data_IF_922314898898
#
_entry.id   IF_922314898898
#
_cell.length_a   1.000
_cell.length_b   1.000
_cell.length_c   1.000
_cell.angle_alpha   90.00
_cell.angle_beta   90.00
_cell.angle_gamma   90.00
#
_symmetry.space_group_name_H-M   'P 1'
#
loop_
_entity.id
_entity.type
_entity.pdbx_description
1 polymer ?
#
# COMPACT_ATOMS: atom_id res chain seq x y z
N UNK A 1 -6.26 -25.99 -29.71
CA UNK A 1 -6.02 -25.35 -28.38
C UNK A 1 -4.74 -24.85 -28.24
N UNK A 2 -4.28 -23.54 -28.71
CA UNK A 2 -3.13 -23.10 -27.99
C UNK A 2 -2.23 -23.79 -26.64
N UNK A 3 -1.45 -24.60 -26.61
CA UNK A 3 -1.02 -24.88 -25.18
C UNK A 3 -0.37 -23.70 -24.81
N UNK A 4 -1.36 -23.78 -23.44
CA UNK A 4 -0.64 -21.54 -22.54
C UNK A 4 0.44 -22.44 -21.67
N UNK A 5 1.10 -21.59 -22.27
CA UNK A 5 2.50 -21.42 -21.56
C UNK A 5 2.53 -21.53 -20.14
N UNK A 6 3.64 -22.32 -19.66
CA UNK A 6 3.62 -23.02 -17.71
C UNK A 6 3.60 -21.30 -17.04
N UNK A 7 4.44 -20.81 -17.74
CA UNK A 7 4.95 -19.38 -16.80
C UNK A 7 4.19 -18.10 -17.99
N UNK A 8 4.03 -17.73 -16.67
CA UNK A 8 3.09 -16.19 -17.25
C UNK A 8 3.90 -14.88 -16.40
N UNK A 9 3.87 -13.89 -17.20
CA UNK A 9 4.72 -12.46 -16.53
C UNK A 9 3.21 -12.05 -15.61
N UNK A 10 4.03 -11.51 -14.67
CA UNK A 10 2.92 -10.56 -13.56
C UNK A 10 3.98 -9.77 -13.00
N UNK A 11 3.37 -9.04 -12.47
CA UNK A 11 4.03 -8.12 -11.88
C UNK A 11 3.36 -7.84 -9.64
N UNK A 12 4.07 -7.35 -9.11
CA UNK A 12 3.69 -7.29 -7.47
C UNK A 12 2.26 -6.62 -7.69
N UNK A 13 2.66 -5.20 -8.07
CA UNK A 13 1.39 -4.26 -7.92
C UNK A 13 1.28 -2.91 -8.29
N UNK A 14 2.77 -1.97 -7.32
CA UNK A 14 3.32 -0.55 -7.68
C UNK A 14 3.70 -0.61 -9.06
N UNK A 15 3.31 0.74 -9.89
CA UNK A 15 3.62 1.02 -11.29
C UNK A 15 3.95 2.49 -11.18
N UNK A 16 4.85 2.66 -12.26
CA UNK A 16 5.59 4.31 -12.19
C UNK A 16 4.70 5.36 -12.28
N UNK A 17 4.15 5.92 -11.54
CA UNK A 17 3.15 7.52 -11.34
C UNK A 17 3.36 8.36 -12.42
N UNK A 18 2.08 8.81 -13.29
CA UNK A 18 2.35 10.18 -14.37
C UNK A 18 2.72 11.12 -13.68
N UNK A 19 3.31 12.30 -14.42
CA UNK A 19 3.13 13.61 -14.10
C UNK A 19 2.05 14.09 -13.65
N UNK A 20 1.03 13.91 -14.57
CA UNK A 20 -0.38 14.37 -13.59
C UNK A 20 -0.70 14.15 -12.32
N UNK A 21 -0.35 12.29 -12.36
CA UNK A 21 -0.62 12.71 -10.64
C UNK A 21 0.00 13.15 -9.39
N UNK A 22 1.90 13.16 -9.74
CA UNK A 22 2.36 13.67 -8.89
C UNK A 22 2.16 15.30 -8.94
N UNK A 23 1.54 15.92 -9.76
CA UNK A 23 1.16 17.50 -9.30
C UNK A 23 -0.64 17.67 -9.12
N UNK A 24 -0.58 16.61 -9.38
CA UNK A 24 -2.42 16.71 -8.56
C UNK A 24 -2.37 16.52 -6.57
N UNK A 25 -1.57 15.48 -6.92
CA UNK A 25 -1.35 15.30 -5.37
C UNK A 25 -0.54 16.65 -4.80
N UNK A 26 0.29 16.80 -5.21
CA UNK A 26 0.79 18.31 -4.78
C UNK A 26 -0.30 19.64 -4.84
N UNK A 27 -0.79 19.84 -5.44
CA UNK A 27 -1.97 20.62 -5.24
C UNK A 27 -3.26 20.52 -4.03
N UNK A 28 -3.48 19.15 -4.21
CA UNK A 28 -4.06 19.04 -2.83
C UNK A 28 -3.49 18.97 -1.88
N UNK A 29 -2.17 18.56 -1.61
CA UNK A 29 -1.61 19.12 -0.24
C UNK A 29 -1.50 20.53 -0.01
N UNK A 30 -1.63 21.39 -0.68
CA UNK A 30 -1.48 22.55 -0.89
C UNK A 30 -2.66 23.06 -0.56
N UNK A 31 -3.96 22.20 -0.61
CA UNK A 31 -5.04 22.96 -0.51
C UNK A 31 -5.76 23.63 -1.97
N UNK A 32 -4.93 23.61 -3.26
CA UNK A 32 -5.42 24.02 -4.28
C UNK A 32 -6.30 23.09 -5.04
N UNK A 33 -6.74 21.75 -4.92
CA UNK A 33 -7.45 20.50 -5.24
C UNK A 33 -8.38 20.02 -3.64
N UNK A 34 -9.34 20.03 -4.83
CA UNK A 34 -10.46 19.16 -3.64
C UNK A 34 -9.78 17.64 -3.63
N UNK A 35 -10.48 17.32 -2.66
CA UNK A 35 -10.57 15.60 -2.66
C UNK A 35 -10.91 15.27 -3.88
N UNK A 36 -12.25 15.25 -4.29
CA UNK A 36 -12.97 14.79 -5.54
C UNK A 36 -12.30 15.28 -6.50
N UNK A 37 -11.81 15.96 -6.83
CA UNK A 37 -10.38 16.57 -7.82
C UNK A 37 -9.45 15.94 -7.90
N UNK A 38 -8.63 15.33 -6.51
CA UNK A 38 -7.52 14.41 -6.73
C UNK A 38 -8.21 12.93 -6.66
N UNK A 39 -9.98 12.68 -6.45
CA UNK A 39 -10.22 11.02 -6.77
C UNK A 39 -10.08 11.01 -8.30
N UNK A 40 -10.71 11.86 -9.05
CA UNK A 40 -10.83 12.19 -10.44
C UNK A 40 -9.62 11.95 -11.44
N UNK A 41 -8.44 12.29 -10.92
CA UNK A 41 -6.81 12.47 -11.85
C UNK A 41 -6.87 11.26 -11.22
N UNK A 42 -6.92 10.62 -9.88
CA UNK A 42 -6.55 8.76 -9.83
C UNK A 42 -7.29 8.14 -10.53
N UNK A 43 -8.61 8.08 -10.53
CA UNK A 43 -9.40 7.18 -11.40
C UNK A 43 -8.46 7.44 -12.90
N UNK A 44 -8.80 8.49 -13.41
CA UNK A 44 -8.04 8.38 -14.83
C UNK A 44 -6.86 7.90 -15.16
N UNK A 45 -5.73 7.99 -13.90
CA UNK A 45 -4.70 7.38 -13.79
C UNK A 45 -4.87 5.57 -13.94
N UNK A 46 -6.01 5.01 -13.25
CA UNK A 46 -5.71 4.07 -13.03
C UNK A 46 -6.58 3.46 -13.97
N UNK A 47 -7.22 4.25 -14.58
CA UNK A 47 -8.38 3.57 -16.15
C UNK A 47 -7.00 3.47 -17.15
N UNK A 48 -5.98 4.45 -17.14
CA UNK A 48 -4.99 4.17 -17.83
C UNK A 48 -3.89 3.60 -17.88
N UNK A 49 -3.70 3.12 -16.56
CA UNK A 49 -2.63 1.90 -16.15
C UNK A 49 -3.24 0.48 -16.24
N UNK A 50 -4.58 0.46 -16.17
CA UNK A 50 -5.62 -0.96 -16.45
C UNK A 50 -5.38 -0.96 -17.62
N UNK A 51 -5.16 -0.24 -18.27
CA UNK A 51 -5.95 -0.58 -19.91
C UNK A 51 -4.46 -0.88 -20.31
N UNK A 52 -3.15 -0.46 -20.18
CA UNK A 52 -1.71 -0.50 -20.68
C UNK A 52 -1.61 -1.76 -20.04
N UNK A 53 -1.92 -2.61 -18.85
CA UNK A 53 -1.75 -3.93 -18.41
C UNK A 53 -2.34 -4.77 -19.50
N UNK A 54 -3.92 -4.66 -19.33
CA UNK A 54 -4.32 -5.63 -20.57
C UNK A 54 -3.58 -5.73 -21.84
N UNK A 55 -3.67 -4.36 -22.08
CA UNK A 55 -2.97 -3.95 -24.03
C UNK A 55 -1.43 -4.92 -24.00
N UNK A 56 -0.69 -5.27 -22.92
CA UNK A 56 0.61 -5.94 -23.06
C UNK A 56 -0.06 -7.55 -22.49
N UNK A 57 -0.76 -7.87 -22.46
CA UNK A 57 -1.33 -8.70 -22.42
C UNK A 57 -1.07 -9.77 -20.66
N UNK A 58 -0.83 -8.83 -19.66
CA UNK A 58 -1.01 -9.23 -18.15
C UNK A 58 -2.81 -10.14 -18.35
N UNK A 59 -2.27 -10.97 -17.37
CA UNK A 59 -3.81 -11.60 -16.68
C UNK A 59 -4.19 -11.32 -15.65
N UNK A 60 -3.40 -9.98 -14.35
CA UNK A 60 -3.94 -9.96 -13.62
C UNK A 60 -3.48 -7.99 -13.58
N UNK A 61 -4.50 -7.57 -13.06
CA UNK A 61 -4.23 -6.11 -13.35
C UNK A 61 -4.60 -5.40 -12.11
N UNK A 62 -4.06 -4.66 -11.79
CA UNK A 62 -3.33 -3.55 -10.63
C UNK A 62 -3.72 -2.13 -10.71
N UNK A 63 -4.35 -1.21 -9.47
CA UNK A 63 -4.57 -0.01 -9.64
C UNK A 63 -3.42 0.85 -10.14
N UNK A 64 -2.22 -0.27 -9.77
CA UNK A 64 -0.64 0.85 -9.92
C UNK A 64 -0.16 1.45 -8.62
N UNK A 65 -1.05 0.68 -7.84
CA UNK A 65 -0.98 1.58 -6.05
C UNK A 65 -1.50 2.93 -6.27
N UNK A 66 -1.92 3.83 -7.29
CA UNK A 66 -1.91 4.96 -7.35
C UNK A 66 -2.52 5.90 -6.22
N UNK A 67 -3.33 5.24 -6.12
CA UNK A 67 -3.81 6.38 -4.30
C UNK A 67 -3.16 5.73 -3.28
N UNK A 68 -1.88 5.07 -3.00
CA UNK A 68 -1.20 4.97 -2.02
C UNK A 68 -0.39 6.03 -1.65
N UNK A 69 -0.03 6.37 -0.54
CA UNK A 69 1.54 7.31 -0.35
C UNK A 69 2.49 6.24 0.07
N UNK A 70 2.17 5.32 0.54
CA UNK A 70 2.97 4.41 0.95
C UNK A 70 2.35 2.77 0.83
N UNK A 71 3.15 1.89 -0.22
CA UNK A 71 2.61 1.14 -0.69
C UNK A 71 2.11 0.17 0.64
N UNK A 72 3.13 -0.17 2.09
CA UNK A 72 3.02 -0.62 2.91
C UNK A 72 2.20 0.13 4.21
N UNK A 73 2.66 1.37 4.65
CA UNK A 73 2.41 2.13 6.11
C UNK A 73 0.54 2.25 5.46
N UNK A 74 0.70 2.64 4.39
CA UNK A 74 -0.89 3.49 4.15
C UNK A 74 -2.00 2.07 4.56
N UNK A 75 -1.30 0.75 4.46
CA UNK A 75 -2.70 -0.05 4.85
C UNK A 75 -2.10 -0.57 6.36
N UNK A 76 -0.91 -0.91 6.68
CA UNK A 76 -0.80 -0.95 8.05
C UNK A 76 -1.36 -0.03 9.29
N UNK A 77 -1.53 1.45 8.52
CA UNK A 77 -1.64 2.37 9.64
C UNK A 77 -3.53 2.29 9.55
N UNK A 78 -4.19 2.06 8.91
CA UNK A 78 -5.69 1.14 9.43
C UNK A 78 -5.74 0.01 9.79
N UNK A 79 -4.94 -1.12 10.14
CA UNK A 79 -5.01 -1.44 11.65
C UNK A 79 -5.75 -1.13 13.07
N UNK A 80 -6.51 -1.40 13.50
CA UNK A 80 -6.83 -1.07 15.17
C UNK A 80 -5.35 -1.63 15.88
N UNK A 81 -5.11 -0.60 16.78
CA UNK A 81 -3.78 -0.90 17.71
C UNK A 81 -2.51 -0.27 17.33
N UNK A 82 -2.61 0.52 15.71
CA UNK A 82 -1.38 0.31 15.35
C UNK A 82 -1.20 1.72 14.96
N UNK A 83 -0.37 3.01 15.60
CA UNK A 83 0.08 4.28 15.61
C UNK A 83 1.29 4.42 14.82
N UNK A 84 1.60 5.60 14.32
CA UNK A 84 2.45 6.63 13.78
C UNK A 84 3.36 6.85 14.70
N UNK A 85 4.64 6.05 15.07
CA UNK A 85 5.97 6.73 15.66
C UNK A 85 6.29 8.45 15.50
N UNK A 86 6.73 8.76 16.29
CA UNK A 86 7.10 10.07 16.42
C UNK A 86 9.12 10.33 16.05
N UNK A 87 9.30 9.55 16.66
CA UNK A 87 10.91 9.14 16.41
C UNK A 87 11.06 8.17 14.92
N UNK A 88 11.75 8.78 13.72
CA UNK A 88 11.70 7.91 12.64
C UNK A 88 13.42 7.61 12.84
N UNK A 89 13.71 6.85 12.54
CA UNK A 89 15.12 6.20 12.46
C UNK A 89 15.56 6.91 11.08
N UNK A 90 16.29 7.86 10.89
CA UNK A 90 17.20 8.65 10.27
C UNK A 90 17.98 7.19 9.33
N UNK A 91 17.72 7.11 7.83
CA UNK A 91 18.56 6.60 6.97
C UNK A 91 19.18 7.35 5.84
N UNK A 92 20.84 7.49 5.88
CA UNK A 92 21.28 8.20 5.43
C UNK A 92 21.89 6.94 4.08
N UNK A 93 21.06 8.02 2.75
CA UNK A 93 21.65 6.98 1.76
C UNK A 93 22.40 7.91 0.34
N UNK A 94 23.36 7.55 -0.10
CA UNK A 94 24.72 8.29 -1.04
C UNK A 94 23.96 7.96 -2.10
N UNK A 95 23.92 8.83 -2.99
CA UNK A 95 23.59 8.68 -4.70
C UNK A 95 24.44 9.14 -5.41
N UNK A 96 24.52 9.50 -6.43
CA UNK A 96 25.07 10.23 -7.65
C UNK A 96 24.97 11.71 -7.33
N UNK A 97 23.61 12.38 -6.93
CA UNK A 97 23.36 13.41 -7.37
C UNK A 97 23.57 14.18 -5.33
N UNK A 98 24.09 13.01 -4.47
CA UNK A 98 24.55 13.60 -3.36
C UNK A 98 23.63 12.97 -2.09
N UNK A 99 23.91 13.12 -0.89
CA UNK A 99 23.36 12.48 0.22
C UNK A 99 21.71 12.63 0.53
N UNK A 100 20.95 11.70 0.81
CA UNK A 100 19.64 12.00 1.30
C UNK A 100 19.38 11.16 2.40
N UNK A 101 18.71 12.36 3.32
CA UNK A 101 18.16 11.72 4.66
C UNK A 101 16.85 11.39 4.36
N UNK A 102 16.43 10.25 4.32
CA UNK A 102 15.41 9.72 4.43
C UNK A 102 15.04 9.11 6.06
N UNK A 103 13.75 9.84 6.67
CA UNK A 103 13.05 8.98 7.59
C UNK A 103 12.17 8.37 6.65
N UNK A 104 12.33 6.85 7.07
CA UNK A 104 11.11 6.12 6.81
C UNK A 104 10.01 6.29 8.37
N UNK A 105 8.82 5.95 7.54
CA UNK A 105 7.51 5.97 8.65
C UNK A 105 7.94 4.62 9.06
N UNK A 106 7.64 5.16 10.51
CA UNK A 106 7.63 4.67 11.68
C UNK A 106 6.73 3.99 12.55
N UNK A 107 6.17 2.65 12.94
CA UNK A 107 5.01 3.13 13.92
C UNK A 107 4.89 2.06 14.98
N UNK A 108 4.01 2.19 15.89
CA UNK A 108 3.80 1.70 16.98
C UNK A 108 2.95 0.46 16.88
N UNK A 109 3.24 -0.15 17.99
CA UNK A 109 2.12 -0.84 18.32
C UNK A 109 1.83 -0.89 20.31
N UNK A 110 0.78 -0.11 20.20
CA UNK A 110 0.21 0.80 21.25
C UNK A 110 -1.34 0.59 21.58
N UNK A 111 -1.74 -0.56 21.13
CA UNK A 111 -3.18 -1.43 21.53
C UNK A 111 -3.07 -2.36 20.73
N UNK A 112 -4.09 -3.41 21.05
CA UNK A 112 -4.54 -4.77 20.53
C UNK A 112 -4.78 -4.89 19.09
N UNK A 113 -4.44 -5.55 18.17
CA UNK A 113 -4.38 -5.60 16.57
C UNK A 113 -5.46 -6.01 16.30
N UNK A 114 -6.30 -5.43 15.67
CA UNK A 114 -7.64 -6.01 14.93
C UNK A 114 -7.87 -4.92 13.61
N UNK A 115 -8.67 -5.92 12.91
CA UNK A 115 -9.10 -5.48 11.32
C UNK A 115 -10.61 -4.51 12.07
N UNK A 116 -10.60 -3.39 12.05
CA UNK A 116 -12.02 -2.62 12.41
C UNK A 116 -12.62 -2.06 11.05
N UNK A 117 -12.19 -1.80 9.98
CA UNK A 117 -13.47 -1.75 8.66
C UNK A 117 -12.12 -2.62 7.69
N UNK A 118 -12.92 -3.10 6.56
CA UNK A 118 -12.42 -3.27 5.28
C UNK A 118 -11.27 -2.54 4.95
N UNK A 119 -10.20 -2.45 4.39
CA UNK A 119 -8.90 -2.00 3.90
C UNK A 119 -8.98 -1.64 2.69
N UNK A 120 -8.88 -0.47 1.98
CA UNK A 120 -9.06 -0.50 0.55
C UNK A 120 -9.99 -1.25 -0.49
N UNK A 121 -10.97 -1.57 0.21
CA UNK A 121 -12.58 -2.34 -0.17
C UNK A 121 -12.63 -1.32 -1.96
N UNK A 122 -13.28 0.12 -1.13
CA UNK A 122 -13.75 0.86 -2.19
C UNK A 122 -12.29 1.22 -3.91
N UNK A 123 -11.41 1.41 -2.71
CA UNK A 123 -9.96 1.08 -4.19
C UNK A 123 -10.09 0.06 -5.20
N UNK A 124 -9.93 -1.33 -4.30
CA UNK A 124 -10.65 -2.80 -5.03
C UNK A 124 -11.89 -2.97 -5.76
N UNK A 125 -13.08 -2.29 -5.24
CA UNK A 125 -14.30 -1.78 -6.19
C UNK A 125 -14.20 -1.47 -7.38
N UNK A 126 -13.69 -0.19 -7.47
CA UNK A 126 -12.69 0.75 -8.64
C UNK A 126 -12.41 -0.29 -9.87
N UNK A 127 -11.72 -1.20 -9.07
CA UNK A 127 -10.55 -1.86 -10.08
C UNK A 127 -11.14 -2.68 -10.90
N UNK A 128 -12.21 -3.46 -9.54
CA UNK A 128 -13.15 -4.16 -10.38
C UNK A 128 -14.15 -4.26 -11.21
N UNK A 129 -14.49 -2.75 -11.03
CA UNK A 129 -15.60 -2.07 -12.61
C UNK A 129 -14.62 -1.79 -13.76
N UNK A 130 -12.91 -1.34 -13.57
CA UNK A 130 -12.50 -0.85 -14.65
C UNK A 130 -11.82 -1.99 -15.24
N UNK A 131 -11.62 -3.00 -14.74
CA UNK A 131 -10.88 -4.28 -15.80
C UNK A 131 -12.00 -4.83 -16.47
N UNK A 132 -11.13 -5.22 -17.73
CA UNK A 132 -12.23 -5.94 -18.80
C UNK A 132 -12.07 -7.27 -19.08
N UNK A 133 -10.85 -7.88 -19.65
CA UNK A 133 -10.12 -8.84 -19.59
C UNK A 133 -9.07 -9.54 -18.53
N UNK A 134 -8.35 -8.45 -17.65
CA UNK A 134 -7.72 -9.37 -17.00
C UNK A 134 -8.57 -9.40 -15.60
N UNK A 135 -7.66 -10.35 -14.53
CA UNK A 135 -8.63 -10.60 -12.87
C UNK A 135 -7.87 -9.29 -12.56
N UNK A 136 -8.46 -8.82 -11.67
CA UNK A 136 -8.03 -7.56 -10.25
C UNK A 136 -7.31 -8.21 -9.78
N UNK A 137 -6.45 -7.52 -9.12
CA UNK A 137 -5.27 -8.13 -8.38
C UNK A 137 -4.99 -6.78 -7.37
N UNK A 138 -5.73 -7.21 -5.47
CA UNK A 138 -5.16 -6.20 -4.66
C UNK A 138 -4.14 -6.72 -3.90
N UNK A 139 -2.71 -5.44 -3.96
CA UNK A 139 -1.61 -6.28 -3.17
C UNK A 139 -1.88 -5.54 -1.76
N UNK A 140 -1.45 -6.49 -0.68
CA UNK A 140 -1.38 -5.96 0.45
C UNK A 140 -0.02 -6.25 1.11
N UNK A 141 0.41 -5.26 2.18
CA UNK A 141 1.63 -5.98 2.83
C UNK A 141 1.91 -7.22 3.58
N UNK A 142 2.60 -8.16 3.86
CA UNK A 142 3.34 -9.01 5.02
C UNK A 142 2.68 -8.87 6.01
N UNK A 143 1.86 -9.45 6.64
CA UNK A 143 1.93 -9.17 8.33
C UNK A 143 3.38 -9.34 9.10
N UNK A 144 4.03 -9.94 8.56
CA UNK A 144 5.61 -9.38 9.08
C UNK A 144 6.26 -8.14 8.63
N UNK A 145 5.64 -7.43 8.29
CA UNK A 145 6.12 -5.67 7.76
C UNK A 145 5.31 -4.96 9.48
N UNK A 146 4.80 -5.44 9.93
CA UNK A 146 4.31 -4.64 11.47
C UNK A 146 5.24 -5.20 12.25
N UNK A 147 6.07 -5.82 12.37
CA UNK A 147 7.12 -6.21 13.27
C UNK A 147 8.56 -6.05 12.68
N UNK A 148 8.65 -5.96 10.94
CA UNK A 148 10.04 -5.63 10.37
C UNK A 148 10.64 -4.10 10.82
N UNK A 149 9.77 -3.48 10.91
CA UNK A 149 10.36 -1.86 11.01
C UNK A 149 11.20 -1.57 12.33
N UNK A 150 10.26 -2.18 13.47
CA UNK A 150 10.82 -1.50 14.62
C UNK A 150 11.02 -3.09 15.79
N UNK A 151 10.66 -4.13 15.38
CA UNK A 151 10.92 -5.42 16.11
C UNK A 151 10.15 -4.98 17.30
N UNK A 152 10.02 -6.19 18.27
CA UNK A 152 9.99 -6.07 19.62
C UNK A 152 10.18 -4.50 19.99
N UNK A 153 10.35 -3.48 20.03
CA UNK A 153 11.20 -2.17 20.29
C UNK A 153 9.66 -1.59 19.95
N UNK A 154 9.12 -1.73 18.59
CA UNK A 154 7.57 -1.10 18.57
C UNK A 154 6.77 -1.69 19.14
N UNK A 155 6.52 -2.64 20.04
CA UNK A 155 5.91 -3.68 20.30
C UNK A 155 5.62 -2.58 21.90
N UNK A 156 4.30 -2.29 22.48
CA UNK A 156 4.00 -1.81 23.68
C UNK A 156 4.13 -3.31 24.64
N UNK A 157 4.87 -3.50 25.45
CA UNK A 157 5.05 -4.41 26.40
C UNK A 157 3.93 -4.71 27.53
N UNK A 158 2.62 -3.14 27.64
CA UNK A 158 1.95 -3.45 28.35
C UNK A 158 0.67 -4.02 27.89
N UNK A 159 0.89 -3.94 26.31
CA UNK A 159 -0.11 -4.66 25.57
C UNK A 159 -0.14 -6.10 25.25
N UNK A 160 1.24 -6.10 24.72
CA UNK A 160 1.45 -7.43 24.70
C UNK A 160 2.99 -7.58 25.50
N UNK A 161 2.50 -8.22 26.50
CA UNK A 161 3.86 -8.97 27.24
C UNK A 161 4.64 -10.12 26.41
N UNK A 162 3.52 -10.93 25.76
CA UNK A 162 4.33 -12.11 25.05
C UNK A 162 4.19 -11.42 23.76
N UNK A 163 4.92 -12.09 22.72
CA UNK A 163 5.32 -12.23 21.22
C UNK A 163 4.13 -13.20 20.67
N UNK A 164 3.55 -14.35 21.31
CA UNK A 164 2.92 -15.15 20.58
C UNK A 164 1.77 -14.43 20.64
N UNK A 165 1.46 -13.90 21.30
CA UNK A 165 -0.44 -13.16 21.57
C UNK A 165 -0.24 -11.95 20.48
N UNK A 166 0.84 -11.39 20.04
CA UNK A 166 0.92 -10.43 19.42
C UNK A 166 0.62 -10.92 17.87
N UNK A 167 1.56 -11.81 17.35
CA UNK A 167 1.03 -12.97 16.10
C UNK A 167 -0.25 -13.51 16.17
N UNK A 168 -0.62 -13.96 17.28
CA UNK A 168 -2.02 -14.36 16.99
C UNK A 168 -2.82 -13.53 16.23
N UNK A 169 -3.04 -11.90 17.16
CA UNK A 169 -4.04 -11.08 16.74
C UNK A 169 -3.71 -10.59 15.23
N UNK A 170 -2.77 -10.36 15.44
CA UNK A 170 -1.93 -10.29 13.56
C UNK A 170 -2.45 -10.84 12.74
N UNK A 171 -2.36 -12.16 12.95
CA UNK A 171 -2.87 -13.00 12.02
C UNK A 171 -4.16 -13.33 12.05
N UNK A 172 -4.77 -12.83 12.71
CA UNK A 172 -6.72 -13.32 13.18
C UNK A 172 -6.98 -11.32 12.29
N UNK A 173 -6.11 -10.57 12.68
CA UNK A 173 -6.62 -9.31 11.63
C UNK A 173 -6.46 -9.19 10.15
N UNK A 174 -5.50 -10.52 9.88
CA UNK A 174 -5.50 -10.56 8.10
C UNK A 174 -6.29 -11.22 7.28
N UNK A 175 -7.18 -12.58 8.43
CA UNK A 175 -7.57 -13.53 8.35
C UNK A 175 -9.14 -13.00 7.86
N UNK A 176 -9.72 -12.06 8.82
CA UNK A 176 -10.81 -10.92 8.81
C UNK A 176 -10.63 -10.92 7.70
#
# INVERSE_FOLDING_TARGET
MRERPPFRGDHVGSLLRPGRLHRARADHAAGRMSDEGLQTVEDGAIRDVVRMQESVGLRAATDGEFRRASWHMDFIYQLGGISRARDSMHVRFRNADGELDFAPAALRVDGPIRLEKPIFADAFRFLQQTVTTAVPKLTIPSPSMVHYRGGRASIDPAVYPDEEQFWTDLSAAYAA
#
